data_IF_566881710608
#
_entry.id   IF_566881710608
#
_cell.length_a   1.000
_cell.length_b   1.000
_cell.length_c   1.000
_cell.angle_alpha   90.00
_cell.angle_beta   90.00
_cell.angle_gamma   90.00
#
_symmetry.space_group_name_H-M   'P 1'
#
loop_
_entity.id
_entity.type
_entity.pdbx_description
1 polymer ?
#
# COMPACT_ATOMS: atom_id res chain seq x y z
N UNK A 1 -40.83 -2.81 14.03
CA UNK A 1 -39.15 -3.84 14.04
C UNK A 1 -38.23 -3.81 13.13
N UNK A 2 -38.77 -3.87 12.27
CA UNK A 2 -37.34 -3.73 10.97
C UNK A 2 -36.62 -2.60 10.52
N UNK A 3 -37.28 -0.93 10.69
CA UNK A 3 -36.58 0.37 11.04
C UNK A 3 -35.64 0.44 12.48
N UNK A 4 -35.98 -0.32 13.67
CA UNK A 4 -35.14 0.12 14.80
C UNK A 4 -33.74 -0.73 14.74
N UNK A 5 -33.91 -1.83 13.73
CA UNK A 5 -32.48 -2.51 13.32
C UNK A 5 -31.54 -1.64 12.28
N UNK A 6 -32.28 -0.77 11.65
CA UNK A 6 -31.37 0.12 10.52
C UNK A 6 -30.45 0.85 10.95
N UNK A 7 -31.31 1.60 12.04
CA UNK A 7 -30.12 3.07 12.50
C UNK A 7 -29.37 2.35 13.42
N UNK A 8 -29.49 1.17 14.15
CA UNK A 8 -28.36 0.07 15.29
C UNK A 8 -27.40 -0.63 14.39
N UNK A 9 -27.86 -1.04 12.58
CA UNK A 9 -26.81 -1.56 11.86
C UNK A 9 -25.87 -0.30 11.23
N UNK A 10 -26.76 1.23 11.28
CA UNK A 10 -25.88 1.92 11.02
C UNK A 10 -24.70 2.57 11.81
N UNK A 11 -25.01 2.64 13.46
CA UNK A 11 -24.54 3.07 14.04
C UNK A 11 -23.55 1.93 13.79
N UNK A 12 -22.99 0.80 14.35
CA UNK A 12 -22.04 0.00 14.31
C UNK A 12 -21.05 -0.46 12.93
N UNK A 13 -21.86 0.23 11.69
CA UNK A 13 -21.29 0.23 10.59
C UNK A 13 -20.19 1.67 10.91
N UNK A 14 -20.57 2.52 11.24
CA UNK A 14 -19.84 4.01 11.15
C UNK A 14 -19.20 3.74 12.26
N UNK A 15 -19.03 2.78 13.38
CA UNK A 15 -17.86 2.29 14.08
C UNK A 15 -16.89 1.79 13.42
N UNK A 16 -17.46 0.36 13.31
CA UNK A 16 -16.49 -0.29 12.15
C UNK A 16 -15.60 0.36 11.21
N UNK A 17 -16.11 1.71 10.45
CA UNK A 17 -15.64 2.24 9.60
C UNK A 17 -14.18 2.94 9.94
N UNK A 18 -14.53 3.54 11.17
CA UNK A 18 -13.69 4.32 12.10
C UNK A 18 -12.42 3.27 12.80
N UNK A 19 -12.77 2.32 13.21
CA UNK A 19 -11.61 1.33 13.16
C UNK A 19 -10.93 0.79 12.40
N UNK A 20 -11.68 0.39 11.09
CA UNK A 20 -10.69 -0.11 9.61
C UNK A 20 -9.69 1.08 9.13
N UNK A 21 -10.48 2.32 9.33
CA UNK A 21 -9.86 3.13 8.71
C UNK A 21 -8.75 4.02 9.77
N UNK A 22 -8.34 3.64 10.82
CA UNK A 22 -7.58 3.89 11.99
C UNK A 22 -6.74 2.68 11.51
N UNK A 23 -6.88 1.67 11.58
CA UNK A 23 -6.27 0.69 11.13
C UNK A 23 -5.57 0.61 10.05
N UNK A 24 -6.21 0.82 9.32
CA UNK A 24 -5.50 1.52 7.77
C UNK A 24 -4.26 2.48 7.42
N UNK A 25 -4.95 3.83 8.37
CA UNK A 25 -3.90 4.64 8.76
C UNK A 25 -2.72 4.03 9.49
N UNK A 26 -2.49 3.23 10.35
CA UNK A 26 -1.92 2.88 11.19
C UNK A 26 -0.74 1.75 10.38
N UNK A 27 -1.46 0.56 9.50
CA UNK A 27 -0.69 -0.26 8.84
C UNK A 27 0.00 0.52 7.60
N UNK A 28 -0.30 1.85 7.22
CA UNK A 28 0.07 2.32 6.22
C UNK A 28 1.71 2.91 6.38
N UNK A 29 1.94 3.50 7.92
CA UNK A 29 2.86 4.13 8.45
C UNK A 29 4.31 3.39 8.28
N UNK A 30 4.30 2.05 9.16
CA UNK A 30 5.69 1.37 8.31
C UNK A 30 6.33 1.28 6.94
N UNK A 31 5.10 1.01 5.70
CA UNK A 31 5.36 0.81 4.57
C UNK A 31 5.68 1.99 3.67
N UNK A 32 5.60 3.13 4.52
CA UNK A 32 5.68 4.59 4.49
C UNK A 32 7.34 4.91 4.56
N UNK A 33 7.21 4.60 5.82
CA UNK A 33 8.56 5.31 6.03
C UNK A 33 9.78 4.18 5.44
N UNK A 34 9.12 2.84 5.16
CA UNK A 34 10.29 1.88 4.02
C UNK A 34 10.83 2.09 3.09
N UNK A 35 9.80 2.94 2.73
CA UNK A 35 9.59 3.10 1.36
C UNK A 35 10.58 4.29 1.29
N UNK A 36 10.46 5.17 1.70
CA UNK A 36 11.17 6.62 1.72
C UNK A 36 12.60 6.31 2.19
N UNK A 37 12.95 5.47 3.19
CA UNK A 37 14.65 5.12 3.69
C UNK A 37 15.27 4.29 2.50
N UNK A 38 14.12 3.40 1.86
CA UNK A 38 14.93 2.04 0.99
C UNK A 38 15.21 2.54 -0.30
N UNK A 39 16.31 2.48 -0.84
CA UNK A 39 16.82 3.14 -2.47
C UNK A 39 16.15 2.29 -3.36
N UNK A 40 15.86 0.54 -2.87
CA UNK A 40 16.58 -0.28 -4.22
C UNK A 40 14.79 0.30 -5.40
N UNK A 41 13.71 1.20 -5.22
CA UNK A 41 12.80 1.92 -6.17
C UNK A 41 13.54 2.59 -6.95
N UNK A 42 13.57 2.75 -8.39
CA UNK A 42 13.39 3.80 -9.40
C UNK A 42 12.76 4.63 -8.87
N UNK A 43 13.13 6.26 -9.01
CA UNK A 43 12.46 7.33 -8.65
C UNK A 43 11.49 7.38 -9.01
N UNK A 44 10.75 7.13 -10.37
CA UNK A 44 9.47 7.36 -10.34
C UNK A 44 8.84 7.30 -10.09
N UNK A 45 8.81 5.41 -9.82
CA UNK A 45 7.46 4.68 -9.24
C UNK A 45 7.74 4.36 -7.39
N UNK A 46 8.55 4.93 -6.97
CA UNK A 46 8.66 5.56 -5.91
C UNK A 46 7.61 6.44 -5.74
N UNK A 47 7.75 7.43 -6.35
CA UNK A 47 6.64 8.98 -6.02
C UNK A 47 5.44 8.45 -6.56
N UNK A 48 5.27 7.87 -7.39
CA UNK A 48 3.93 7.38 -7.61
C UNK A 48 3.42 6.38 -6.63
N UNK A 49 3.91 5.68 -5.76
CA UNK A 49 3.96 4.61 -4.68
C UNK A 49 3.53 5.27 -3.53
N UNK A 50 4.31 6.41 -3.27
CA UNK A 50 4.35 7.37 -2.28
C UNK A 50 2.72 8.36 -2.25
N UNK A 51 2.67 8.52 -3.35
CA UNK A 51 1.57 9.59 -4.04
C UNK A 51 0.23 8.55 -3.51
N UNK A 52 0.46 7.19 -3.78
CA UNK A 52 -0.62 6.66 -3.20
C UNK A 52 -1.13 6.17 -2.04
N UNK A 53 0.42 6.10 -1.32
CA UNK A 53 -0.25 6.21 0.48
C UNK A 53 -0.23 7.16 0.67
N UNK A 54 0.17 8.38 0.71
CA UNK A 54 -0.94 9.63 1.02
C UNK A 54 -1.83 10.01 0.83
N UNK A 55 -2.23 9.38 -0.54
CA UNK A 55 -4.00 9.81 -0.40
C UNK A 55 -4.81 8.78 0.27
N UNK A 56 -4.33 7.28 0.43
CA UNK A 56 -5.09 6.23 1.17
C UNK A 56 -4.98 7.03 2.39
N UNK A 57 -3.98 7.83 2.67
CA UNK A 57 -3.93 7.74 4.29
C UNK A 57 -4.82 9.00 4.81
N UNK A 58 -4.87 10.07 3.00
CA UNK A 58 -6.20 11.21 3.19
C UNK A 58 -7.52 10.85 3.58
N UNK A 59 -7.67 9.39 2.33
CA UNK A 59 -9.08 8.72 2.45
C UNK A 59 -9.34 8.05 3.61
N UNK A 60 -8.09 7.46 4.58
CA UNK A 60 -8.70 7.20 6.32
C UNK A 60 -9.15 7.77 7.59
N UNK A 61 -8.03 9.20 7.17
CA UNK A 61 -8.26 9.95 8.01
C UNK A 61 -9.65 10.79 7.48
N UNK A 62 -9.56 11.01 6.34
CA UNK A 62 -11.83 11.33 6.14
C UNK A 62 -12.71 10.62 6.51
N UNK A 63 -12.12 8.73 5.72
CA UNK A 63 -13.58 8.11 7.14
C UNK A 63 -13.24 8.28 8.44
N UNK A 64 -12.77 8.49 8.92
CA UNK A 64 -12.39 8.48 10.71
C UNK A 64 -13.32 9.71 11.19
N UNK A 65 -13.00 11.03 10.53
CA UNK A 65 -14.21 12.04 10.90
C UNK A 65 -15.28 12.17 10.42
N UNK A 66 -15.56 11.39 8.99
CA UNK A 66 -16.81 11.21 8.85
C UNK A 66 -17.70 10.25 9.80
N UNK A 67 -17.44 9.24 9.91
CA UNK A 67 -17.95 8.49 11.36
C UNK A 67 -18.17 8.83 12.35
N UNK A 68 -16.86 9.71 12.78
CA UNK A 68 -16.64 10.31 13.72
C UNK A 68 -18.61 11.33 14.32
N UNK A 69 -18.22 12.41 13.31
CA UNK A 69 -19.07 12.88 13.57
C UNK A 69 -20.47 12.49 12.56
N UNK A 70 -20.76 11.99 12.42
CA UNK A 70 -21.68 10.52 11.73
C UNK A 70 -22.43 10.19 13.22
N UNK A 71 -21.71 9.44 13.96
CA UNK A 71 -21.83 9.56 15.84
C UNK A 71 -22.23 10.43 16.80
N UNK A 72 -21.95 12.05 16.30
CA UNK A 72 -21.97 12.36 16.89
C UNK A 72 -23.82 13.32 16.53
N UNK A 73 -24.18 13.22 15.20
CA UNK A 73 -25.42 13.10 14.47
C UNK A 73 -26.24 12.32 15.27
N UNK A 74 -26.25 10.80 15.24
CA UNK A 74 -27.10 10.10 15.87
C UNK A 74 -27.04 10.21 17.10
N UNK A 75 -26.11 10.46 17.67
CA UNK A 75 -26.18 10.72 19.63
C UNK A 75 -27.20 11.92 19.99
N UNK A 76 -27.21 12.93 19.13
CA UNK A 76 -27.49 14.43 19.70
C UNK A 76 -28.56 14.72 19.03
N UNK A 77 -28.61 14.36 17.67
CA UNK A 77 -29.75 14.92 16.76
C UNK A 77 -30.70 13.85 16.26
N UNK A 78 -30.53 12.71 16.58
CA UNK A 78 -31.85 11.94 16.09
C UNK A 78 -32.77 12.31 16.87
N UNK A 79 -33.91 12.74 16.17
CA UNK A 79 -35.16 12.58 16.42
C UNK A 79 -35.82 11.68 17.37
N UNK A 80 -35.48 10.01 17.39
CA UNK A 80 -35.88 9.20 18.06
C UNK A 80 -35.21 8.96 19.69
N UNK A 81 -34.48 9.71 19.82
CA UNK A 81 -33.84 10.00 21.07
C UNK A 81 -35.26 10.74 21.90
N UNK A 82 -36.29 11.22 21.43
CA UNK A 82 -37.42 10.93 22.21
C UNK A 82 -37.72 10.06 22.90
N UNK A 83 -36.75 9.34 24.27
CA UNK A 83 -37.78 9.15 25.20
C UNK A 83 -38.44 10.15 25.10
N UNK A 84 -39.37 9.34 26.44
CA UNK A 84 -40.79 10.79 26.41
C UNK A 84 -40.55 12.15 26.80
N UNK A 85 -39.31 12.22 27.34
CA UNK A 85 -38.39 13.29 27.85
C UNK A 85 -38.32 14.26 26.77
N UNK A 86 -37.71 14.05 25.61
CA UNK A 86 -37.77 14.58 24.55
C UNK A 86 -38.48 15.40 24.24
N UNK A 87 -39.88 14.92 23.69
CA UNK A 87 -41.16 15.39 23.30
C UNK A 87 -41.45 16.59 24.67
N UNK A 88 -41.40 16.55 25.74
CA UNK A 88 -41.72 17.25 26.91
C UNK A 88 -41.25 18.24 26.38
N UNK A 89 -39.46 18.00 26.97
CA UNK A 89 -38.39 19.52 26.32
C UNK A 89 -38.93 20.10 25.56
N UNK A 90 -39.25 19.49 24.22
CA UNK A 90 -39.25 20.24 22.83
C UNK A 90 -40.65 21.33 23.30
N UNK A 91 -41.40 20.90 24.19
CA UNK A 91 -42.56 21.71 24.34
C UNK A 91 -42.91 22.71 25.56
N UNK A 92 -41.61 22.19 26.49
CA UNK A 92 -41.26 23.14 27.34
C UNK A 92 -40.24 24.16 27.41
N UNK A 93 -39.19 23.99 26.11
CA UNK A 93 -38.15 24.45 25.58
C UNK A 93 -37.54 24.51 24.37
N UNK A 94 -38.47 25.38 23.44
CA UNK A 94 -38.11 25.37 22.11
C UNK A 94 -36.40 25.13 21.66
N UNK A 95 -35.92 24.30 20.28
CA UNK A 95 -34.96 24.39 20.60
C UNK A 95 -34.48 25.94 20.12
N UNK A 96 -32.78 26.06 20.76
CA UNK A 96 -33.20 27.42 21.05
C UNK A 96 -31.99 27.54 19.57
N UNK A 97 -32.01 29.13 19.10
CA UNK A 97 -31.70 29.66 18.00
C UNK A 97 -30.25 28.53 17.63
N UNK A 98 -29.59 28.47 18.96
CA UNK A 98 -28.41 27.66 19.37
C UNK A 98 -27.94 26.37 18.16
N UNK A 99 -29.19 25.40 18.44
CA UNK A 99 -29.23 24.20 18.20
C UNK A 99 -29.78 23.77 16.89
N UNK A 100 -30.32 24.71 16.28
CA UNK A 100 -30.77 25.03 15.22
C UNK A 100 -29.43 25.00 14.25
N UNK A 101 -28.68 26.32 14.67
CA UNK A 101 -27.47 26.51 13.69
C UNK A 101 -26.29 25.05 13.84
N UNK A 102 -26.34 24.53 15.02
CA UNK A 102 -25.71 23.60 15.56
C UNK A 102 -26.04 22.15 14.10
N UNK A 103 -27.19 22.03 13.93
CA UNK A 103 -27.84 20.47 13.67
C UNK A 103 -27.73 21.15 11.55
N UNK A 104 -27.54 22.95 11.56
CA UNK A 104 -26.63 23.04 10.00
C UNK A 104 -25.49 22.92 9.95
N UNK A 105 -24.88 23.30 11.20
CA UNK A 105 -23.37 23.01 11.13
C UNK A 105 -23.24 21.45 10.86
N UNK A 106 -23.33 20.46 11.92
CA UNK A 106 -22.90 19.27 11.49
C UNK A 106 -23.48 18.72 10.11
N UNK A 107 -24.33 19.33 10.05
CA UNK A 107 -24.76 18.55 8.26
C UNK A 107 -24.76 18.90 7.08
N UNK A 108 -23.84 20.45 7.05
CA UNK A 108 -23.51 20.77 5.74
C UNK A 108 -21.36 20.30 6.09
N UNK A 109 -20.87 20.25 7.72
CA UNK A 109 -19.85 19.54 7.43
C UNK A 109 -19.56 18.18 6.98
N UNK A 110 -20.34 17.11 7.52
CA UNK A 110 -20.93 15.95 6.86
C UNK A 110 -21.15 15.77 5.38
N UNK A 111 -21.91 16.33 4.62
CA UNK A 111 -21.85 16.52 3.62
C UNK A 111 -20.41 17.24 2.77
N UNK A 112 -19.33 18.39 3.55
CA UNK A 112 -18.43 18.91 3.10
C UNK A 112 -17.25 17.35 3.46
N UNK A 113 -17.22 16.55 4.20
CA UNK A 113 -16.34 15.66 4.14
C UNK A 113 -16.54 14.28 3.70
N UNK A 114 -17.98 14.01 3.22
CA UNK A 114 -18.51 13.22 2.18
C UNK A 114 -17.72 13.18 0.78
N UNK A 115 -17.75 14.64 0.64
CA UNK A 115 -17.75 15.25 -0.84
C UNK A 115 -15.60 15.33 -1.15
N UNK A 116 -15.14 15.43 0.07
CA UNK A 116 -13.68 15.03 0.31
C UNK A 116 -13.59 13.55 0.10
N UNK A 117 -13.85 12.87 0.91
CA UNK A 117 -13.96 11.46 0.82
C UNK A 117 -13.93 10.77 -0.62
N UNK A 118 -15.18 11.15 -1.53
CA UNK A 118 -15.20 10.79 -2.79
C UNK A 118 -14.23 11.30 -3.70
N UNK A 119 -14.27 12.81 -3.72
CA UNK A 119 -12.67 13.43 -4.09
C UNK A 119 -11.26 12.34 -4.08
N UNK A 120 -11.38 12.13 -2.62
CA UNK A 120 -9.65 11.44 -2.19
C UNK A 120 -9.96 9.61 -3.28
N UNK A 121 -10.81 9.18 -3.21
CA UNK A 121 -11.42 7.89 -3.68
C UNK A 121 -10.95 7.90 -5.40
N UNK A 122 -11.73 9.04 -5.93
CA UNK A 122 -11.31 9.16 -7.16
C UNK A 122 -10.13 9.32 -7.70
N UNK A 123 -9.25 10.31 -6.86
CA UNK A 123 -7.94 10.80 -6.80
C UNK A 123 -7.38 9.18 -6.69
N UNK A 124 -7.45 8.43 -6.22
CA UNK A 124 -6.21 6.98 -5.66
C UNK A 124 -6.86 6.43 -6.61
N UNK A 125 -7.87 6.04 -7.60
CA UNK A 125 -8.58 5.05 -8.67
C UNK A 125 -7.07 5.63 -9.82
N UNK A 126 -7.12 6.86 -10.24
CA UNK A 126 -5.79 7.43 -10.87
C UNK A 126 -4.80 7.22 -10.66
N UNK A 127 -4.18 7.42 -9.54
CA UNK A 127 -2.92 6.88 -8.83
C UNK A 127 -2.22 5.76 -8.99
N UNK A 128 -3.67 4.86 -8.93
CA UNK A 128 -3.21 3.15 -9.56
C UNK A 128 -3.32 3.19 -10.52
N UNK A 129 -4.07 3.40 -11.87
CA UNK A 129 -3.85 3.82 -12.89
C UNK A 129 -2.26 3.89 -13.27
N UNK A 130 -1.95 5.12 -12.62
CA UNK A 130 -0.29 5.71 -13.30
C UNK A 130 0.29 4.94 -12.68
N UNK A 131 0.11 4.47 -11.77
CA UNK A 131 1.24 3.29 -11.28
C UNK A 131 1.40 2.06 -12.16
N UNK A 132 0.02 1.73 -12.64
CA UNK A 132 0.07 0.74 -13.55
C UNK A 132 0.90 0.98 -15.28
N UNK A 133 0.60 2.04 -15.59
CA UNK A 133 1.01 2.82 -16.35
C UNK A 133 2.63 3.02 -16.71
N UNK A 134 3.17 3.78 -15.11
CA UNK A 134 4.41 4.10 -15.34
C UNK A 134 5.44 2.47 -15.22
N UNK A 135 4.50 1.37 -14.73
CA UNK A 135 5.12 0.20 -14.88
C UNK A 135 5.02 -0.55 -16.29
N UNK A 136 4.28 0.19 -16.76
CA UNK A 136 4.10 -1.03 -18.54
C UNK A 136 4.99 -0.03 -19.15
N UNK A 137 5.15 1.46 -19.09
CA UNK A 137 6.57 1.91 -19.54
C UNK A 137 7.65 1.60 -19.17
N UNK A 138 8.06 1.34 -18.05
CA UNK A 138 9.20 0.62 -17.04
C UNK A 138 9.32 -1.02 -18.18
N UNK A 139 8.40 -1.45 -18.74
CA UNK A 139 8.70 -2.71 -19.05
C UNK A 139 8.78 -2.68 -20.40
N UNK A 140 8.51 -1.67 -21.01
CA UNK A 140 8.39 -2.02 -22.55
C UNK A 140 9.56 -0.64 -23.04
N UNK A 141 9.90 0.45 -21.93
CA UNK A 141 10.97 0.89 -22.54
C UNK A 141 12.25 0.67 -21.72
N UNK A 142 12.45 -0.38 -21.37
CA UNK A 142 13.40 -0.22 -20.13
C UNK A 142 14.69 -0.24 -20.66
N UNK A 143 15.85 -0.18 -21.92
CA UNK A 143 16.51 0.53 -21.97
C UNK A 143 16.52 2.01 -22.03
N UNK A 144 15.67 2.87 -22.17
CA UNK A 144 15.67 4.41 -22.52
C UNK A 144 15.15 5.03 -21.00
N UNK A 145 14.51 3.94 -20.06
CA UNK A 145 13.33 4.43 -19.04
C UNK A 145 14.35 5.27 -18.21
N UNK A 146 15.80 5.40 -17.72
CA UNK A 146 16.29 6.10 -16.88
C UNK A 146 16.71 7.42 -17.77
N UNK A 147 17.08 7.47 -19.03
CA UNK A 147 17.51 8.43 -19.49
C UNK A 147 16.40 9.51 -20.09
N UNK A 148 15.48 9.25 -20.50
CA UNK A 148 13.76 9.97 -20.58
C UNK A 148 12.93 10.40 -19.43
N UNK A 149 13.63 11.77 -18.86
CA UNK A 149 12.92 12.27 -17.98
C UNK A 149 11.55 12.97 -18.18
N UNK A 150 11.34 12.65 -19.23
CA UNK A 150 9.40 12.55 -19.47
C UNK A 150 8.47 12.58 -18.58
N UNK A 151 8.68 11.27 -17.56
CA UNK A 151 7.82 10.83 -16.73
C UNK A 151 7.10 11.70 -16.00
N UNK A 152 7.76 12.11 -14.67
CA UNK A 152 7.57 13.12 -13.72
C UNK A 152 6.52 14.01 -14.11
N UNK A 153 6.92 15.41 -15.28
CA UNK A 153 6.09 16.46 -15.38
C UNK A 153 4.57 15.87 -16.23
N UNK A 154 4.98 14.41 -16.82
CA UNK A 154 3.62 14.34 -17.50
C UNK A 154 2.57 13.60 -16.59
N UNK A 155 3.33 13.17 -15.64
CA UNK A 155 2.43 12.22 -14.39
C UNK A 155 1.74 13.27 -13.72
N UNK A 156 2.20 14.27 -12.82
CA UNK A 156 1.74 15.07 -12.70
C UNK A 156 0.57 16.13 -13.19
N UNK A 157 0.76 16.16 -14.27
CA UNK A 157 -0.09 17.16 -15.32
C UNK A 157 -1.47 16.50 -15.68
N UNK A 158 -0.86 14.85 -15.61
CA UNK A 158 -2.56 13.75 -15.76
C UNK A 158 -2.96 13.57 -13.85
N UNK A 159 -2.01 13.67 -13.50
CA UNK A 159 -3.02 13.60 -12.06
C UNK A 159 -3.60 14.68 -11.82
N UNK A 160 -3.34 15.84 -12.00
CA UNK A 160 -4.34 17.13 -12.07
C UNK A 160 -5.43 17.51 -12.76
N UNK A 161 -4.97 16.39 -13.80
CA UNK A 161 -6.06 16.96 -14.94
C UNK A 161 -7.64 15.50 -14.78
N UNK A 162 -7.56 14.62 -13.86
CA UNK A 162 -8.12 13.66 -13.64
C UNK A 162 -8.83 14.14 -12.22
N UNK A 163 -7.51 14.81 -11.21
CA UNK A 163 -8.07 15.48 -10.24
C UNK A 163 -9.37 16.16 -10.11
N UNK A 164 -9.26 17.38 -11.65
CA UNK A 164 -10.13 18.53 -11.89
C UNK A 164 -11.43 17.87 -12.62
N UNK A 165 -11.26 16.71 -13.12
CA UNK A 165 -12.53 16.48 -14.26
C UNK A 165 -13.11 15.26 -12.61
N UNK A 166 -12.50 15.13 -11.78
CA UNK A 166 -13.37 14.25 -10.73
C UNK A 166 -13.98 15.01 -10.22
N UNK A 167 -13.50 15.96 -9.77
CA UNK A 167 -14.55 17.74 -9.07
C UNK A 167 -15.25 17.64 -9.85
N UNK A 168 -15.03 17.84 -11.24
CA UNK A 168 -16.46 18.50 -11.86
C UNK A 168 -17.39 17.36 -12.29
N UNK A 169 -17.68 16.19 -12.00
CA UNK A 169 -18.03 15.24 -12.12
C UNK A 169 -18.82 15.12 -10.66
N UNK A 170 -18.41 15.34 -9.72
CA UNK A 170 -18.78 15.47 -8.68
C UNK A 170 -19.75 16.64 -8.22
N UNK A 171 -19.34 17.67 -8.58
CA UNK A 171 -19.90 19.10 -9.12
C UNK A 171 -21.49 19.02 -10.10
N UNK A 172 -21.25 17.99 -10.94
CA UNK A 172 -22.26 17.96 -12.26
C UNK A 172 -23.43 17.27 -11.62
N UNK A 173 -23.36 16.74 -10.65
CA UNK A 173 -24.15 15.96 -9.47
C UNK A 173 -25.17 16.61 -8.78
N UNK A 174 -24.61 17.96 -8.51
CA UNK A 174 -25.40 18.66 -7.66
C UNK A 174 -26.09 19.87 -8.34
N UNK A 175 -25.69 19.72 -9.72
CA UNK A 175 -26.84 20.97 -10.97
C UNK A 175 -27.32 19.92 -11.44
N UNK A 176 -27.82 18.59 -11.16
CA UNK A 176 -28.72 18.16 -12.12
C UNK A 176 -29.77 17.50 -11.61
N UNK A 177 -31.22 17.69 -11.50
CA UNK A 177 -32.14 16.69 -11.42
C UNK A 177 -32.15 15.33 -12.08
N UNK A 178 -30.69 15.05 -13.31
CA UNK A 178 -30.66 14.80 -14.58
C UNK A 178 -29.71 13.40 -13.89
N UNK A 179 -28.60 13.54 -13.26
CA UNK A 179 -27.33 13.02 -13.15
C UNK A 179 -28.05 12.04 -11.71
N UNK A 180 -28.85 10.77 -11.91
CA UNK A 180 -28.99 10.24 -10.63
C UNK A 180 -28.05 9.73 -10.62
N UNK A 181 -28.08 9.32 -9.00
CA UNK A 181 -27.19 8.44 -8.23
C UNK A 181 -26.03 7.21 -8.92
N UNK A 182 -27.40 6.78 -10.01
CA UNK A 182 -27.08 5.50 -10.65
C UNK A 182 -25.70 6.45 -11.61
N UNK A 183 -26.55 7.51 -12.94
CA UNK A 183 -25.71 7.84 -13.58
C UNK A 183 -23.75 7.97 -12.69
N UNK A 184 -23.94 8.65 -11.71
CA UNK A 184 -22.60 8.94 -11.06
C UNK A 184 -21.82 7.43 -11.14
N UNK A 185 -22.34 6.70 -10.56
CA UNK A 185 -22.34 5.17 -10.13
C UNK A 185 -21.52 4.25 -11.38
N UNK A 186 -22.05 4.66 -12.71
CA UNK A 186 -21.85 3.84 -13.65
C UNK A 186 -20.83 5.00 -14.24
N UNK A 187 -20.39 5.85 -14.20
CA UNK A 187 -19.47 6.81 -14.59
C UNK A 187 -18.68 6.18 -13.78
N UNK A 188 -18.45 5.94 -13.03
CA UNK A 188 -17.36 5.30 -12.09
C UNK A 188 -16.60 4.31 -12.60
N UNK A 189 -17.84 3.44 -12.47
CA UNK A 189 -17.83 2.46 -12.86
C UNK A 189 -16.85 2.07 -14.67
N UNK A 190 -17.27 3.05 -15.52
CA UNK A 190 -16.81 3.04 -16.48
C UNK A 190 -15.42 3.86 -16.45
N UNK A 191 -15.06 4.72 -15.46
CA UNK A 191 -13.56 4.90 -15.43
C UNK A 191 -12.58 4.23 -14.70
N UNK A 192 -13.34 3.03 -14.34
CA UNK A 192 -12.32 2.19 -13.23
C UNK A 192 -12.32 0.89 -14.31
N UNK A 193 -13.03 0.54 -15.33
CA UNK A 193 -12.49 -0.60 -16.37
C UNK A 193 -11.42 -0.64 -16.71
N UNK A 194 -10.84 0.43 -17.54
CA UNK A 194 -9.41 0.21 -18.07
C UNK A 194 -8.46 -0.37 -16.74
N UNK A 195 -8.91 -0.08 -15.55
CA UNK A 195 -7.35 -0.22 -14.71
C UNK A 195 -7.26 -1.89 -14.28
N UNK A 196 -8.53 -2.88 -14.49
CA UNK A 196 -8.43 -4.14 -14.38
C UNK A 196 -7.96 -4.76 -15.41
N UNK A 197 -7.91 -3.87 -16.81
CA UNK A 197 -7.41 -4.48 -18.13
C UNK A 197 -6.05 -3.97 -18.31
N UNK A 198 -5.18 -2.87 -17.54
CA UNK A 198 -4.48 -2.26 -17.76
C UNK A 198 -3.52 -3.21 -16.96
N UNK A 199 -3.70 -3.95 -16.19
CA UNK A 199 -3.11 -4.29 -14.97
C UNK A 199 -3.04 -5.72 -15.32
N UNK A 200 -3.92 -6.49 -15.92
CA UNK A 200 -4.24 -7.58 -16.58
C UNK A 200 -2.74 -7.50 -17.82
N UNK A 201 -2.37 -6.31 -18.96
CA UNK A 201 -1.50 -6.42 -19.33
C UNK A 201 0.03 -5.73 -18.82
N UNK A 202 -0.30 -5.55 -17.86
CA UNK A 202 1.26 -5.72 -16.97
C UNK A 202 2.02 -7.02 -16.50
N UNK A 203 0.55 -7.58 -16.12
CA UNK A 203 1.13 -9.02 -15.47
C UNK A 203 1.77 -9.36 -16.46
N UNK A 204 1.03 -9.67 -17.87
CA UNK A 204 1.30 -10.34 -19.06
C UNK A 204 2.61 -9.79 -19.62
N UNK A 205 3.36 -8.67 -19.85
CA UNK A 205 4.14 -8.03 -19.93
C UNK A 205 5.37 -8.44 -18.64
N UNK A 206 4.93 -8.45 -17.48
CA UNK A 206 6.54 -8.81 -16.63
C UNK A 206 6.77 -10.72 -16.71
N UNK A 207 5.61 -11.38 -17.01
CA UNK A 207 5.81 -12.67 -17.73
C UNK A 207 7.08 -12.44 -18.62
N UNK A 208 6.71 -11.66 -19.63
CA UNK A 208 7.32 -11.79 -20.78
C UNK A 208 9.05 -11.01 -20.31
N UNK A 209 8.90 -10.21 -19.70
CA UNK A 209 10.19 -9.69 -19.24
C UNK A 209 11.29 -10.73 -18.61
N UNK A 210 9.90 -11.07 -17.45
CA UNK A 210 11.34 -12.79 -16.48
C UNK A 210 11.43 -13.79 -18.02
N UNK A 211 10.87 -13.96 -18.83
CA UNK A 211 11.09 -15.30 -20.46
C UNK A 211 12.47 -14.76 -20.69
N UNK A 212 12.63 -13.31 -20.96
CA UNK A 212 13.93 -12.47 -21.82
C UNK A 212 14.86 -12.51 -20.13
N UNK A 213 14.67 -12.29 -19.05
CA UNK A 213 16.08 -11.61 -18.42
C UNK A 213 16.68 -12.86 -18.12
N UNK A 214 16.07 -14.22 -18.50
CA UNK A 214 16.58 -15.51 -18.14
C UNK A 214 17.54 -15.93 -19.32
N UNK A 215 17.26 -15.70 -20.52
CA UNK A 215 18.27 -16.14 -21.61
C UNK A 215 20.10 -15.25 -21.55
N UNK A 216 20.50 -15.99 -21.74
CA UNK A 216 22.20 -16.15 -21.74
C UNK A 216 22.83 -14.65 -22.23
N UNK A 217 22.13 -13.89 -22.80
CA UNK A 217 22.73 -13.04 -24.20
C UNK A 217 22.92 -11.70 -23.98
N UNK A 218 23.32 -11.52 -22.50
CA UNK A 218 22.56 -9.96 -22.31
C UNK A 218 23.54 -9.28 -21.54
N UNK A 219 23.73 -8.11 -21.77
CA UNK A 219 24.85 -7.02 -21.04
C UNK A 219 24.18 -7.15 -19.24
N UNK A 220 24.92 -6.95 -18.86
CA UNK A 220 25.03 -7.26 -17.03
C UNK A 220 24.07 -5.48 -16.55
N UNK A 221 23.90 -4.86 -17.21
CA UNK A 221 23.09 -3.51 -16.89
C UNK A 221 22.02 -3.73 -17.32
N UNK A 222 21.52 -4.39 -18.72
CA UNK A 222 20.15 -4.51 -19.17
C UNK A 222 19.44 -5.28 -18.14
N UNK A 223 20.25 -6.55 -17.66
CA UNK A 223 19.71 -7.74 -16.18
C UNK A 223 19.68 -6.67 -15.10
N UNK A 224 20.45 -6.13 -14.63
CA UNK A 224 19.99 -5.83 -13.82
C UNK A 224 18.49 -4.85 -13.54
N UNK A 225 18.80 -3.64 -14.76
CA UNK A 225 17.28 -3.01 -14.98
C UNK A 225 16.41 -4.13 -14.69
N UNK A 226 16.45 -5.02 -15.78
CA UNK A 226 15.16 -6.06 -15.67
C UNK A 226 14.67 -6.58 -14.56
N UNK A 227 15.85 -7.55 -13.69
CA UNK A 227 15.70 -7.62 -12.10
C UNK A 227 15.12 -6.80 -11.19
N UNK A 228 15.55 -5.69 -11.49
CA UNK A 228 14.89 -4.76 -10.61
C UNK A 228 13.33 -4.34 -10.75
N UNK A 229 13.14 -3.76 -12.09
CA UNK A 229 12.08 -4.37 -12.83
C UNK A 229 10.98 -5.39 -12.07
N UNK A 230 11.36 -6.26 -12.72
CA UNK A 230 10.86 -7.63 -12.18
C UNK A 230 10.29 -7.64 -10.42
N UNK A 231 11.50 -7.54 -9.64
CA UNK A 231 11.27 -7.47 -8.34
C UNK A 231 10.11 -6.77 -7.93
N UNK A 232 10.25 -5.25 -8.23
CA UNK A 232 9.31 -4.08 -8.10
C UNK A 232 7.94 -4.20 -8.16
N UNK A 233 7.58 -4.83 -9.63
CA UNK A 233 6.48 -5.16 -10.10
C UNK A 233 5.73 -6.12 -8.96
N UNK A 234 6.41 -7.43 -8.77
CA UNK A 234 6.28 -8.94 -8.05
C UNK A 234 5.79 -8.61 -6.68
N UNK A 235 6.84 -7.44 -6.45
CA UNK A 235 6.45 -6.77 -4.76
C UNK A 235 5.17 -6.30 -4.31
N UNK A 236 5.02 -5.07 -5.49
CA UNK A 236 3.88 -4.48 -5.20
C UNK A 236 2.33 -5.03 -5.71
N UNK A 237 2.37 -6.38 -6.61
CA UNK A 237 1.77 -7.14 -7.44
C UNK A 237 0.29 -7.29 -6.54
N UNK A 238 0.47 -7.94 -5.49
CA UNK A 238 -0.79 -7.96 -4.22
C UNK A 238 -0.98 -7.27 -3.84
N UNK A 239 -0.67 -5.95 -3.45
CA UNK A 239 -0.94 -5.44 -3.03
C UNK A 239 -1.74 -4.13 -3.99
N UNK A 240 -1.59 -4.17 -4.86
CA UNK A 240 -2.27 -3.58 -6.16
C UNK A 240 -4.11 -4.28 -6.79
N UNK A 241 -3.18 -6.04 -6.65
CA UNK A 241 -4.44 -6.73 -6.77
C UNK A 241 -5.61 -5.90 -6.06
N UNK A 242 -5.00 -6.01 -4.22
CA UNK A 242 -6.45 -6.04 -3.49
C UNK A 242 -7.03 -4.87 -3.65
N UNK A 243 -6.40 -4.13 -4.27
CA UNK A 243 -7.22 -2.77 -4.05
C UNK A 243 -7.74 -2.79 -5.57
N UNK A 244 -7.10 -2.66 -6.72
CA UNK A 244 -8.19 -2.80 -7.70
C UNK A 244 -9.49 -3.56 -7.97
N UNK A 245 -9.60 -4.67 -7.35
CA UNK A 245 -10.35 -5.95 -6.95
C UNK A 245 -11.25 -5.22 -5.95
N UNK A 246 -10.92 -4.99 -5.06
CA UNK A 246 -12.00 -4.52 -3.72
C UNK A 246 -12.71 -3.43 -4.37
N UNK A 247 -12.17 -2.14 -5.19
CA UNK A 247 -12.84 -1.05 -5.63
C UNK A 247 -13.75 -1.69 -6.81
N UNK A 248 -13.46 -2.58 -7.91
CA UNK A 248 -14.20 -2.69 -8.24
C UNK A 248 -15.84 -3.56 -8.01
N UNK A 249 -15.36 -4.38 -7.10
CA UNK A 249 -16.44 -5.19 -6.35
C UNK A 249 -17.36 -4.16 -5.16
N UNK A 250 -16.85 -3.28 -4.92
CA UNK A 250 -17.77 -2.40 -4.25
C UNK A 250 -17.94 -1.04 -5.07
N UNK A 251 -17.58 -0.91 -5.95
CA UNK A 251 -18.42 0.03 -7.29
C UNK A 251 -19.33 -0.57 -7.15
N UNK A 252 -19.56 -2.17 -7.79
CA UNK A 252 -20.96 -2.57 -8.31
C UNK A 252 -21.80 -2.58 -6.97
N UNK A 253 -21.19 -3.28 -6.03
CA UNK A 253 -22.58 -2.99 -4.95
C UNK A 253 -23.12 -1.76 -4.55
N UNK A 254 -22.30 -0.72 -4.95
CA UNK A 254 -22.85 0.90 -4.59
C UNK A 254 -23.72 1.01 -5.94
N UNK A 255 -23.29 0.40 -7.32
CA UNK A 255 -24.34 0.83 -8.55
C UNK A 255 -25.71 0.44 -8.11
N UNK A 256 -25.54 -1.15 -7.48
CA UNK A 256 -26.78 -1.94 -7.12
C UNK A 256 -28.07 -1.19 -6.46
N UNK A 257 -26.99 -0.61 -5.47
CA UNK A 257 -27.74 -0.14 -4.40
C UNK A 257 -28.29 1.10 -4.72
N UNK A 258 -27.59 1.74 -5.59
CA UNK A 258 -28.22 3.19 -6.30
C UNK A 258 -29.53 3.16 -6.89
N UNK A 259 -29.96 1.62 -7.52
CA UNK A 259 -31.11 1.37 -8.11
C UNK A 259 -32.27 1.24 -6.93
N UNK A 260 -32.03 1.04 -5.86
CA UNK A 260 -33.21 0.88 -4.66
C UNK A 260 -32.89 2.08 -4.02
N UNK A 261 -33.17 3.19 -4.73
CA UNK A 261 -33.15 4.71 -4.31
C UNK A 261 -33.84 4.97 -3.23
N UNK A 262 -35.46 3.96 -3.15
CA UNK A 262 -36.82 4.49 -2.32
C UNK A 262 -36.42 3.96 -0.69
N UNK A 263 -35.11 3.49 -0.46
CA UNK A 263 -34.27 2.86 0.81
C UNK A 263 -33.17 4.13 1.06
N UNK A 264 -33.54 4.68 1.21
CA UNK A 264 -32.18 5.79 1.41
C UNK A 264 -31.38 5.52 3.03
N UNK A 265 -31.99 5.48 3.82
CA UNK A 265 -30.99 4.36 4.83
C UNK A 265 -30.47 3.00 4.87
N UNK A 266 -30.82 2.45 3.89
CA UNK A 266 -30.61 0.76 3.47
C UNK A 266 -29.26 1.12 2.62
N UNK A 267 -28.97 2.72 1.63
CA UNK A 267 -28.31 3.05 0.57
C UNK A 267 -26.94 3.71 1.67
N UNK A 268 -27.08 4.02 2.98
CA UNK A 268 -26.43 5.19 3.48
C UNK A 268 -25.58 3.70 4.24
N UNK A 269 -26.31 2.92 5.05
CA UNK A 269 -25.59 1.89 5.48
C UNK A 269 -24.77 1.13 4.84
N UNK A 270 -24.89 0.57 3.25
CA UNK A 270 -24.19 0.06 2.20
C UNK A 270 -23.10 0.25 1.90
N UNK A 271 -23.21 2.27 1.70
CA UNK A 271 -22.02 3.33 1.65
C UNK A 271 -21.21 2.91 2.69
N UNK A 272 -21.55 3.40 3.60
CA UNK A 272 -20.41 3.04 4.92
C UNK A 272 -19.72 1.79 4.82
N UNK A 273 -20.74 0.45 4.74
CA UNK A 273 -19.93 -0.64 5.05
C UNK A 273 -19.64 -1.47 3.52
N UNK A 274 -19.18 -0.21 2.37
CA UNK A 274 -18.50 -0.51 1.79
C UNK A 274 -16.99 0.48 1.69
N UNK A 275 -17.52 1.67 2.29
CA UNK A 275 -15.62 2.31 2.64
C UNK A 275 -15.06 1.31 3.89
N UNK A 276 -16.00 1.47 4.65
CA UNK A 276 -15.21 -0.03 6.15
C UNK A 276 -14.38 -1.65 5.14
N UNK A 277 -15.42 -1.85 4.17
CA UNK A 277 -14.70 -2.91 3.46
C UNK A 277 -13.58 -2.39 2.49
N UNK A 278 -13.30 -1.36 1.95
CA UNK A 278 -12.30 -1.06 1.25
C UNK A 278 -10.76 -0.67 2.21
N UNK A 279 -11.73 0.08 3.16
CA UNK A 279 -10.18 0.21 4.45
C UNK A 279 -9.95 -1.01 5.16
N UNK A 280 -10.33 -2.20 5.32
CA UNK A 280 -10.00 -3.22 5.32
C UNK A 280 -9.17 -4.04 5.04
N UNK A 281 -9.84 -3.70 3.58
CA UNK A 281 -9.05 -4.55 2.12
C UNK A 281 -7.37 -3.68 2.03
N UNK A 282 -7.31 -2.47 1.59
CA UNK A 282 -6.20 -1.63 2.24
C UNK A 282 -5.47 -2.12 3.07
N UNK A 283 -6.14 -2.26 4.60
CA UNK A 283 -5.25 -2.69 5.67
C UNK A 283 -4.25 -3.81 4.91
N UNK A 284 -5.03 -4.60 4.46
CA UNK A 284 -4.52 -5.87 4.56
C UNK A 284 -3.86 -6.23 3.10
N UNK A 285 -3.64 -5.24 2.18
CA UNK A 285 -3.04 -5.17 1.09
C UNK A 285 -1.19 -4.44 1.92
N UNK A 286 -1.60 -3.41 2.65
CA UNK A 286 -0.25 -2.81 3.61
C UNK A 286 0.29 -4.10 4.47
N UNK A 287 -0.33 -4.78 5.16
CA UNK A 287 0.37 -5.98 5.92
C UNK A 287 0.94 -6.49 4.47
N UNK A 288 0.56 -7.14 3.26
CA UNK A 288 1.21 -8.51 2.69
C UNK A 288 2.33 -7.75 1.44
N UNK A 289 2.25 -6.36 1.69
CA UNK A 289 3.44 -5.72 0.89
C UNK A 289 4.67 -5.57 1.98
N UNK A 290 4.52 -4.94 3.49
CA UNK A 290 5.40 -5.27 4.65
C UNK A 290 6.34 -6.35 4.31
N UNK A 291 5.31 -7.45 5.06
CA UNK A 291 5.94 -8.72 4.71
C UNK A 291 6.91 -9.72 3.81
N UNK A 292 6.54 -9.12 2.57
CA UNK A 292 6.65 -9.20 1.37
C UNK A 292 6.25 -11.06 0.91
N UNK A 293 4.95 -10.81 1.05
CA UNK A 293 3.87 -11.65 0.25
C UNK A 293 3.41 -12.81 1.31
N UNK A 294 3.52 -12.78 2.80
CA UNK A 294 2.70 -13.61 3.41
C UNK A 294 3.20 -13.19 5.23
N UNK A 295 2.25 -12.83 6.09
CA UNK A 295 2.40 -12.24 7.24
C UNK A 295 2.77 -13.75 8.06
N UNK A 296 1.97 -14.92 7.75
CA UNK A 296 2.04 -16.15 8.38
C UNK A 296 3.48 -16.81 8.49
N UNK A 297 3.96 -16.70 6.76
CA UNK A 297 4.92 -17.45 6.47
C UNK A 297 6.36 -16.79 7.00
N UNK A 298 5.95 -15.33 6.85
CA UNK A 298 6.95 -14.46 8.70
C UNK A 298 6.86 -15.22 9.81
N UNK A 299 6.02 -15.02 10.31
CA UNK A 299 5.90 -15.80 11.95
C UNK A 299 6.37 -16.57 11.75
N UNK A 300 5.89 -17.70 11.12
CA UNK A 300 6.26 -19.63 10.69
C UNK A 300 7.94 -19.46 10.67
N UNK A 301 8.52 -18.66 10.13
CA UNK A 301 10.07 -18.85 9.34
C UNK A 301 10.55 -17.92 11.34
N UNK A 302 10.07 -16.81 11.60
CA UNK A 302 11.05 -16.31 12.99
C UNK A 302 10.50 -17.38 14.24
N UNK A 303 9.74 -18.07 14.29
CA UNK A 303 9.35 -19.34 15.00
C UNK A 303 10.21 -20.49 14.62
N UNK A 304 9.97 -20.89 13.59
CA UNK A 304 11.03 -22.24 13.14
C UNK A 304 12.74 -21.92 13.40
N UNK A 305 13.21 -20.50 13.56
CA UNK A 305 14.60 -19.81 14.01
C UNK A 305 14.76 -19.84 15.03
N UNK A 306 13.68 -19.45 15.96
CA UNK A 306 13.33 -19.46 17.40
C UNK A 306 13.74 -20.96 17.80
N UNK A 307 12.80 -22.01 17.33
CA UNK A 307 13.00 -23.55 17.68
C UNK A 307 14.62 -24.32 17.46
N UNK A 308 15.14 -23.44 16.20
CA UNK A 308 16.49 -24.01 15.80
C UNK A 308 17.56 -23.09 16.49
N UNK A 309 17.42 -22.33 16.98
CA UNK A 309 18.13 -21.39 17.93
C UNK A 309 18.50 -22.32 19.38
N UNK A 310 17.19 -22.87 19.47
CA UNK A 310 16.87 -23.43 21.02
C UNK A 310 17.60 -24.89 20.89
N UNK A 311 17.70 -25.42 19.41
CA UNK A 311 18.37 -27.04 19.21
C UNK A 311 19.84 -26.58 19.25
N UNK A 312 20.41 -25.45 18.95
CA UNK A 312 21.73 -25.68 18.73
C UNK A 312 22.51 -24.40 19.72
N UNK A 313 21.82 -24.18 20.70
CA UNK A 313 21.88 -23.84 22.06
C UNK A 313 23.18 -24.84 22.41
N UNK A 314 24.61 -25.12 22.08
CA UNK A 314 25.16 -26.19 23.29
C UNK A 314 24.83 -25.95 24.13
N UNK A 315 24.54 -27.31 24.97
CA UNK A 315 24.13 -27.11 26.35
C UNK A 315 25.75 -27.63 26.44
N UNK A 316 26.22 -26.47 26.77
CA UNK A 316 27.69 -26.61 28.39
C UNK A 316 27.11 -27.15 29.13
N UNK A 317 27.01 -28.80 29.39
CA UNK A 317 27.11 -29.49 30.22
C UNK A 317 28.77 -29.10 30.46
N UNK A 318 28.74 -27.77 31.24
CA UNK A 318 30.07 -27.47 32.28
C UNK A 318 30.11 -28.59 33.22
N UNK A 319 30.99 -30.01 32.54
CA UNK A 319 31.70 -31.19 33.36
C UNK A 319 32.48 -29.65 34.32
N UNK A 320 31.83 -30.01 35.61
CA UNK A 320 32.48 -29.50 36.46
C UNK A 320 33.73 -30.74 36.74
N UNK A 321 34.88 -30.32 35.87
CA UNK A 321 35.82 -31.14 35.86
C UNK A 321 36.86 -30.65 37.30
N UNK A 322 36.50 -31.05 38.79
CA UNK A 322 37.37 -30.30 39.17
C UNK A 322 39.01 -31.04 39.12
N UNK A 323 39.95 -30.46 38.74
CA UNK A 323 40.96 -30.38 38.58
C UNK A 323 41.88 -29.34 39.77
N UNK A 324 41.97 -29.31 40.73
CA UNK A 324 43.23 -29.11 41.55
C UNK A 324 44.37 -29.47 40.49
N UNK A 325 45.16 -28.01 39.91
CA UNK A 325 46.56 -28.22 39.62
C UNK A 325 47.32 -26.79 38.74
N UNK A 326 47.99 -26.12 39.52
CA UNK A 326 48.72 -24.76 39.45
C UNK A 326 49.16 -24.85 38.05
N UNK A 327 49.14 -23.46 37.95
CA UNK A 327 49.83 -22.72 36.75
C UNK A 327 50.12 -22.77 35.67
N UNK A 328 49.46 -22.15 34.77
CA UNK A 328 50.48 -22.15 33.24
C UNK A 328 49.89 -20.91 32.83
N UNK A 329 50.84 -20.18 32.01
CA UNK A 329 50.07 -18.49 31.56
C UNK A 329 49.29 -18.76 30.00
N UNK A 330 48.27 -17.70 30.49
CA UNK A 330 47.33 -17.43 29.42
C UNK A 330 48.06 -16.51 27.94
N UNK A 331 48.59 -17.44 26.80
CA UNK A 331 48.63 -16.79 25.62
C UNK A 331 47.07 -16.44 25.48
N UNK A 332 46.90 -15.36 24.90
CA UNK A 332 45.54 -14.81 24.12
C UNK A 332 45.77 -15.29 22.92
N UNK A 333 45.12 -15.94 22.36
CA UNK A 333 44.97 -16.89 20.83
C UNK A 333 44.17 -15.67 20.22
N UNK A 334 44.26 -14.50 19.77
CA UNK A 334 43.66 -14.19 18.32
C UNK A 334 42.65 -14.84 18.19
N UNK A 335 41.38 -15.06 17.88
CA UNK A 335 40.55 -15.57 16.84
C UNK A 335 40.77 -15.20 15.52
N UNK A 336 41.15 -15.43 14.22
CA UNK A 336 41.66 -15.11 13.06
C UNK A 336 40.08 -15.06 12.54
N UNK A 337 39.03 -14.25 11.76
CA UNK A 337 37.95 -14.71 11.27
C UNK A 337 38.13 -15.20 10.03
N UNK A 338 37.20 -16.46 10.03
CA UNK A 338 36.93 -16.99 9.04
C UNK A 338 37.24 -16.19 7.40
N UNK A 339 38.12 -16.68 6.61
CA UNK A 339 38.03 -15.89 5.27
C UNK A 339 37.07 -16.83 4.27
N UNK A 340 36.38 -15.57 4.00
CA UNK A 340 35.39 -15.77 2.84
C UNK A 340 35.97 -17.63 2.01
N UNK A 341 34.85 -18.85 2.04
CA UNK A 341 35.55 -19.59 0.83
C UNK A 341 35.68 -18.94 -0.28
N UNK A 342 36.76 -19.33 -1.57
CA UNK A 342 36.59 -18.27 -2.18
C UNK A 342 35.73 -19.48 -3.56
N UNK A 343 34.69 -18.79 -4.21
CA UNK A 343 33.87 -18.99 -5.37
C UNK A 343 34.58 -19.36 -5.88
N UNK A 344 33.94 -20.60 -6.80
CA UNK A 344 34.97 -21.21 -7.97
C UNK A 344 35.38 -20.06 -9.19
N UNK A 345 36.50 -20.20 -9.41
CA UNK A 345 37.20 -19.44 -10.03
C UNK A 345 37.17 -20.11 -11.62
N UNK A 346 36.34 -19.14 -12.51
CA UNK A 346 35.95 -20.03 -14.14
C UNK A 346 37.59 -20.44 -14.50
N UNK A 347 37.08 -21.93 -15.48
CA UNK A 347 37.94 -22.69 -16.03
C UNK A 347 38.90 -21.82 -16.73
N UNK A 348 38.42 -20.81 -17.40
CA UNK A 348 39.57 -19.94 -18.54
C UNK A 348 40.33 -19.36 -17.89
N UNK A 349 40.63 -19.15 -16.52
CA UNK A 349 41.50 -18.54 -15.43
C UNK A 349 42.44 -19.32 -15.14
N UNK A 350 41.61 -20.68 -14.84
CA UNK A 350 43.07 -21.69 -14.67
C UNK A 350 44.08 -22.03 -15.67
N UNK A 351 43.91 -22.02 -16.43
CA UNK A 351 44.93 -22.25 -18.01
C UNK A 351 45.82 -21.27 -17.98
N UNK A 352 45.60 -19.61 -17.51
CA UNK A 352 46.66 -18.52 -17.73
C UNK A 352 47.18 -18.67 -16.39
N UNK A 353 46.63 -18.90 -14.80
CA UNK A 353 47.67 -19.31 -13.96
C UNK A 353 48.58 -19.97 -13.77
N UNK A 354 48.60 -20.97 -14.64
CA UNK A 354 49.63 -22.27 -14.71
C UNK A 354 50.88 -21.73 -15.30
N UNK A 355 51.58 -20.40 -16.22
CA UNK A 355 52.40 -20.65 -16.54
C UNK A 355 53.09 -18.99 -16.32
N UNK A 356 52.15 -18.22 -14.98
CA UNK A 356 52.87 -17.28 -14.51
C UNK A 356 53.68 -17.51 -13.03
N UNK A 357 54.93 -16.90 -12.79
CA UNK A 357 55.20 -17.08 -11.52
C UNK A 357 54.62 -15.58 -10.93
N UNK A 358 54.42 -16.12 -9.80
CA UNK A 358 53.53 -15.38 -8.53
C UNK A 358 54.12 -14.47 -8.69
N UNK A 359 54.98 -13.76 -8.32
CA UNK A 359 55.38 -12.24 -8.03
C UNK A 359 55.31 -11.83 -9.66
N UNK A 360 55.25 -11.83 -10.99
CA UNK A 360 54.73 -11.02 -11.71
C UNK A 360 53.38 -10.71 -11.66
N UNK A 361 52.39 -11.28 -11.24
CA UNK A 361 50.94 -11.67 -10.76
C UNK A 361 50.81 -10.12 -10.09
N UNK A 362 51.63 -10.52 -9.03
CA UNK A 362 51.03 -9.15 -7.76
C UNK A 362 51.83 -7.60 -8.01
N UNK A 363 53.10 -7.89 -9.24
CA UNK A 363 53.63 -6.66 -9.75
C UNK A 363 52.71 -6.13 -10.55
N UNK A 364 51.90 -7.26 -11.46
CA UNK A 364 51.02 -6.67 -12.62
C UNK A 364 49.62 -5.73 -11.83
N UNK A 365 49.09 -6.34 -10.62
CA UNK A 365 48.14 -6.35 -10.13
C UNK A 365 48.14 -4.40 -9.24
N UNK A 366 49.61 -4.49 -8.76
CA UNK A 366 50.05 -3.26 -8.14
C UNK A 366 49.95 -2.07 -8.94
N UNK A 367 50.34 -2.18 -10.36
CA UNK A 367 50.68 -1.25 -11.24
C UNK A 367 49.32 -0.81 -11.82
N UNK A 368 48.58 -1.57 -12.10
CA UNK A 368 47.18 -1.43 -12.48
C UNK A 368 45.93 -0.70 -11.28
N UNK A 369 46.15 -0.97 -10.17
CA UNK A 369 45.53 -0.15 -9.19
C UNK A 369 46.21 1.06 -9.09
N UNK A 370 47.74 1.40 -9.20
CA UNK A 370 48.36 2.36 -9.03
C UNK A 370 47.55 3.66 -10.75
N UNK A 371 47.69 3.29 -11.62
CA UNK A 371 46.53 3.50 -13.27
C UNK A 371 45.27 3.98 -12.58
N UNK A 372 44.67 3.56 -11.59
CA UNK A 372 43.44 4.12 -10.87
C UNK A 372 43.02 5.23 -10.25
N UNK A 373 44.46 5.32 -9.71
CA UNK A 373 44.63 6.49 -8.37
C UNK A 373 45.08 7.67 -8.69
N UNK A 374 46.04 7.60 -10.11
CA UNK A 374 45.90 9.02 -10.76
C UNK A 374 45.46 9.05 -12.08
#
# INVERSE_FOLDING_TARGET
>A
MAIINLETWTFYANILDIIFATTCFAASLPNFFKLIKNKPYHMHFKYCLLSLFVLLNLRALSSVFHGTVSLIKAKYLSPNNETFAGYIVYFIDPPTLETYHFKIFVTKFLELIQTVRSTLQNTIRCAMAIIIVERLCATRMHKSYETKNLGAFFFVLVTTLIIIISYAVLEMRQFSAVFSYFFYYAFSICLESPIPLLYYFLCRQNKKLQKKANAITRNLSEKYQNDEIIRSINETNAFLTIIVFTQVITNIILLISSIFSHFAEYRFFLIVASYAFRDASTTWSFIYLYFNNCPALYVIRKVIRCFRSAKTAPINIAFIKNSTTTGCRRVVVAQVPPTPKPTRLPEALKHEIQNLDTQQIAETYLKNLKSQWN
#
